data_IF_156290739776
#
_entry.id   IF_156290739776
#
_cell.length_a   1.000
_cell.length_b   1.000
_cell.length_c   1.000
_cell.angle_alpha   90.00
_cell.angle_beta   90.00
_cell.angle_gamma   90.00
#
_symmetry.space_group_name_H-M   'P 1'
#
loop_
_entity.id
_entity.type
_entity.pdbx_description
1 polymer ?
#
# COMPACT_ATOMS: atom_id res chain seq x y z
N UNK A 1 -43.08 19.20 53.54
CA UNK A 1 -44.24 18.37 52.83
C UNK A 1 -44.44 18.86 52.35
N UNK A 2 -45.53 19.64 50.84
CA UNK A 2 -45.26 17.90 49.77
C UNK A 2 -44.07 18.44 49.43
N UNK A 3 -43.55 18.16 47.84
CA UNK A 3 -44.75 16.98 46.90
C UNK A 3 -43.41 16.59 45.72
N UNK A 4 -43.58 15.20 45.26
CA UNK A 4 -43.11 14.90 43.66
C UNK A 4 -42.47 15.77 42.56
N UNK A 5 -40.63 15.37 42.45
CA UNK A 5 -40.46 15.76 41.02
C UNK A 5 -40.63 14.56 40.23
N UNK A 6 -41.08 15.13 38.99
CA UNK A 6 -41.72 14.62 37.43
C UNK A 6 -40.98 14.38 36.61
N UNK A 7 -39.79 14.49 36.64
CA UNK A 7 -38.45 14.84 35.31
C UNK A 7 -38.40 13.02 34.87
N UNK A 8 -38.02 12.06 35.43
CA UNK A 8 -38.21 10.71 35.08
C UNK A 8 -38.61 10.09 33.90
N UNK A 9 -40.12 10.67 33.87
CA UNK A 9 -41.14 10.28 32.73
C UNK A 9 -40.89 10.45 31.34
N UNK A 10 -40.94 12.05 31.25
CA UNK A 10 -41.01 12.52 30.06
C UNK A 10 -39.54 12.37 29.50
N UNK A 11 -38.51 11.93 30.21
CA UNK A 11 -37.40 11.77 30.02
C UNK A 11 -37.43 10.67 29.35
N UNK A 12 -37.87 9.40 30.01
CA UNK A 12 -38.43 7.88 28.89
C UNK A 12 -38.68 7.86 28.03
N UNK A 13 -39.93 9.38 27.74
CA UNK A 13 -40.93 9.02 26.59
C UNK A 13 -40.27 10.11 25.39
N UNK A 14 -39.27 10.82 25.59
CA UNK A 14 -38.29 11.57 24.66
C UNK A 14 -37.49 10.58 23.66
N UNK A 15 -36.52 9.99 25.42
CA UNK A 15 -35.74 8.72 24.68
C UNK A 15 -36.65 7.48 23.73
N UNK A 16 -37.57 7.39 23.86
CA UNK A 16 -38.44 6.17 23.15
C UNK A 16 -38.93 6.80 21.57
N UNK A 17 -38.99 8.14 21.95
CA UNK A 17 -39.91 9.33 20.57
C UNK A 17 -38.33 8.96 20.01
N UNK A 18 -36.87 9.41 20.27
CA UNK A 18 -35.99 9.54 19.18
C UNK A 18 -35.22 7.88 18.89
N UNK A 19 -35.68 6.78 19.81
CA UNK A 19 -35.46 5.52 19.63
C UNK A 19 -35.87 5.36 18.07
N UNK A 20 -37.91 5.42 18.03
CA UNK A 20 -38.70 5.42 17.23
C UNK A 20 -38.57 6.03 15.87
N UNK A 21 -38.09 7.22 16.01
CA UNK A 21 -37.86 8.20 14.42
C UNK A 21 -36.38 7.53 13.93
N UNK A 22 -35.17 7.04 15.13
CA UNK A 22 -33.81 6.16 14.35
C UNK A 22 -34.43 5.28 13.75
N UNK A 23 -35.09 4.53 14.54
CA UNK A 23 -35.31 2.80 13.77
C UNK A 23 -36.29 3.24 12.91
N UNK A 24 -37.44 4.31 12.66
CA UNK A 24 -38.00 4.39 11.18
C UNK A 24 -37.46 5.32 10.15
N UNK A 25 -35.84 5.97 10.18
CA UNK A 25 -34.94 6.00 9.36
C UNK A 25 -34.45 4.96 8.87
N UNK A 26 -33.52 4.35 9.80
CA UNK A 26 -33.14 2.96 9.71
C UNK A 26 -33.93 2.19 8.62
N UNK A 27 -35.08 1.94 9.10
CA UNK A 27 -36.09 1.28 7.66
C UNK A 27 -36.21 2.01 6.54
N UNK A 28 -36.43 3.32 7.06
CA UNK A 28 -36.44 4.19 5.71
C UNK A 28 -35.21 3.92 4.10
N UNK A 29 -34.17 4.09 4.71
CA UNK A 29 -32.74 3.75 3.96
C UNK A 29 -32.63 2.34 3.84
N UNK A 30 -32.96 1.18 4.46
CA UNK A 30 -32.84 0.11 4.01
C UNK A 30 -33.95 -0.24 2.96
N UNK A 31 -35.03 0.27 2.68
CA UNK A 31 -35.56 0.24 1.27
C UNK A 31 -35.80 0.20 -0.06
N UNK A 32 -35.08 1.61 0.80
CA UNK A 32 -34.67 2.36 -0.33
C UNK A 32 -33.41 2.21 -1.23
N UNK A 33 -32.37 0.86 -0.44
CA UNK A 33 -30.91 0.65 -0.75
C UNK A 33 -31.99 -0.85 -1.03
N UNK A 34 -32.82 -1.69 -0.67
CA UNK A 34 -32.82 -2.83 -1.65
C UNK A 34 -33.50 -2.41 -2.96
N UNK A 35 -34.68 -1.29 -3.22
CA UNK A 35 -35.20 -0.88 -4.27
C UNK A 35 -33.61 -0.63 -5.40
N UNK A 36 -32.96 0.07 -4.87
CA UNK A 36 -31.79 0.43 -6.10
C UNK A 36 -31.54 -0.94 -5.99
N UNK A 37 -30.82 -1.84 -5.36
CA UNK A 37 -30.28 -2.67 -5.87
C UNK A 37 -31.20 -3.78 -6.58
N UNK A 38 -32.54 -4.14 -6.51
CA UNK A 38 -33.70 -4.96 -7.17
C UNK A 38 -33.28 -3.72 -8.59
N UNK A 39 -33.34 -2.55 -8.41
CA UNK A 39 -33.58 -1.87 -10.16
C UNK A 39 -31.97 -2.36 -10.42
N UNK A 40 -30.53 -2.13 -10.04
CA UNK A 40 -29.46 -2.81 -10.15
C UNK A 40 -29.05 -3.90 -10.93
N UNK A 41 -29.83 -5.01 -10.10
CA UNK A 41 -29.75 -6.38 -11.16
C UNK A 41 -30.56 -6.50 -11.70
N UNK A 42 -31.62 -6.17 -12.28
CA UNK A 42 -32.36 -5.86 -13.41
C UNK A 42 -32.15 -5.45 -14.48
N UNK A 43 -31.25 -4.10 -14.20
CA UNK A 43 -30.70 -3.62 -15.44
C UNK A 43 -29.20 -4.33 -15.73
N UNK A 44 -28.57 -4.81 -15.20
CA UNK A 44 -27.10 -6.54 -15.16
C UNK A 44 -28.37 -7.28 -15.96
N UNK A 45 -29.73 -8.02 -15.36
CA UNK A 45 -30.11 -9.34 -16.01
C UNK A 45 -30.38 -8.18 -17.43
N UNK A 46 -30.89 -7.35 -17.63
CA UNK A 46 -31.47 -6.90 -19.19
C UNK A 46 -30.28 -6.59 -19.65
N UNK A 47 -29.14 -6.41 -19.48
CA UNK A 47 -27.83 -6.39 -20.39
C UNK A 47 -26.98 -7.53 -21.14
N UNK A 48 -27.14 -8.33 -20.02
CA UNK A 48 -26.81 -9.37 -19.87
C UNK A 48 -27.86 -10.47 -21.10
N UNK A 49 -29.23 -10.46 -21.00
CA UNK A 49 -30.02 -10.72 -22.46
C UNK A 49 -29.53 -10.60 -23.02
N UNK A 50 -29.23 -9.07 -23.16
CA UNK A 50 -28.99 -8.97 -24.83
C UNK A 50 -27.52 -8.95 -25.68
N UNK A 51 -26.48 -9.13 -24.26
CA UNK A 51 -25.58 -9.67 -24.96
C UNK A 51 -25.82 -10.88 -25.27
N UNK A 52 -26.10 -12.00 -24.76
CA UNK A 52 -26.63 -13.66 -24.84
C UNK A 52 -27.37 -13.59 -25.66
N UNK A 53 -28.65 -12.86 -25.92
CA UNK A 53 -29.75 -12.80 -27.02
C UNK A 53 -28.79 -13.58 -28.64
N UNK A 54 -29.17 -14.60 -29.40
CA UNK A 54 -28.57 -14.82 -30.37
C UNK A 54 -28.90 -13.86 -31.77
N UNK A 55 -28.04 -13.30 -32.14
CA UNK A 55 -28.33 -12.42 -33.05
C UNK A 55 -28.69 -13.22 -34.56
N UNK A 56 -30.20 -12.88 -34.89
CA UNK A 56 -30.66 -13.58 -35.61
C UNK A 56 -29.73 -12.97 -37.50
N UNK A 57 -29.27 -14.11 -37.51
CA UNK A 57 -27.79 -14.25 -38.45
C UNK A 57 -28.42 -13.57 -40.17
N UNK A 58 -28.85 -12.08 -40.09
CA UNK A 58 -29.11 -11.73 -41.52
C UNK A 58 -28.29 -10.96 -41.88
N UNK A 59 -26.88 -11.90 -42.36
CA UNK A 59 -25.86 -10.71 -43.09
C UNK A 59 -24.75 -12.33 -43.64
N UNK A 60 -25.54 -12.04 -45.27
CA UNK A 60 -24.68 -13.10 -46.60
C UNK A 60 -23.58 -12.37 -46.70
N UNK A 61 -22.59 -11.84 -45.78
CA UNK A 61 -21.49 -11.20 -46.33
C UNK A 61 -20.32 -11.70 -44.74
N UNK A 62 -19.16 -12.47 -44.72
CA UNK A 62 -18.13 -12.86 -43.81
C UNK A 62 -17.21 -11.84 -43.85
N UNK A 63 -18.06 -11.05 -42.80
CA UNK A 63 -16.49 -9.83 -41.60
C UNK A 63 -15.26 -10.77 -41.37
N UNK A 64 -14.39 -9.94 -41.89
CA UNK A 64 -13.03 -10.46 -41.96
C UNK A 64 -12.32 -10.34 -40.74
N UNK A 65 -13.10 -8.99 -39.62
CA UNK A 65 -12.44 -8.49 -38.70
C UNK A 65 -13.28 -9.12 -37.07
N UNK A 66 -12.96 -9.89 -36.09
CA UNK A 66 -13.18 -10.56 -35.06
C UNK A 66 -14.11 -9.39 -34.24
N UNK A 67 -15.71 -9.99 -34.07
CA UNK A 67 -16.23 -9.05 -33.15
C UNK A 67 -15.49 -8.67 -32.06
N UNK A 68 -15.92 -7.02 -31.50
CA UNK A 68 -15.04 -6.27 -30.35
C UNK A 68 -14.88 -7.38 -29.18
N UNK A 69 -16.77 -7.70 -29.05
CA UNK A 69 -16.75 -8.78 -27.61
C UNK A 69 -15.64 -9.80 -27.37
N UNK A 70 -15.22 -10.43 -28.55
CA UNK A 70 -14.21 -11.83 -28.73
C UNK A 70 -12.65 -11.02 -28.53
N UNK A 71 -12.34 -10.20 -28.89
CA UNK A 71 -11.39 -9.58 -28.72
C UNK A 71 -11.44 -8.58 -27.64
N UNK A 72 -12.50 -8.16 -26.68
CA UNK A 72 -12.54 -8.21 -25.09
C UNK A 72 -12.61 -9.24 -23.97
N UNK A 73 -13.03 -10.19 -24.46
CA UNK A 73 -13.06 -11.39 -23.75
C UNK A 73 -11.65 -11.90 -23.99
N UNK A 74 -10.88 -12.09 -24.72
CA UNK A 74 -9.78 -12.56 -24.92
C UNK A 74 -8.56 -12.12 -23.88
N UNK A 75 -8.67 -10.74 -24.34
CA UNK A 75 -7.94 -9.67 -23.45
C UNK A 75 -7.95 -10.06 -22.00
N UNK A 76 -9.22 -9.98 -21.74
CA UNK A 76 -9.66 -10.10 -20.16
C UNK A 76 -9.74 -11.93 -19.68
N UNK A 77 -9.38 -12.29 -20.65
CA UNK A 77 -8.65 -13.96 -20.15
C UNK A 77 -7.20 -13.63 -20.08
N UNK A 78 -6.26 -13.12 -20.81
CA UNK A 78 -4.88 -13.05 -20.48
C UNK A 78 -4.77 -12.37 -19.54
N UNK A 79 -5.10 -11.35 -19.19
CA UNK A 79 -5.27 -10.53 -17.65
C UNK A 79 -5.42 -11.35 -16.23
N UNK A 80 -6.76 -12.01 -16.42
CA UNK A 80 -6.62 -12.76 -15.58
C UNK A 80 -5.70 -14.17 -15.71
N UNK A 81 -5.06 -14.74 -16.36
CA UNK A 81 -4.25 -15.87 -16.50
C UNK A 81 -2.76 -14.81 -15.67
N UNK A 82 -2.51 -13.65 -16.68
CA UNK A 82 -1.91 -13.00 -15.80
C UNK A 82 -1.58 -12.43 -14.19
N UNK A 83 -2.72 -12.10 -13.79
CA UNK A 83 -3.51 -12.15 -12.46
C UNK A 83 -3.05 -13.00 -11.83
N UNK A 84 -3.61 -14.08 -12.38
CA UNK A 84 -3.06 -15.62 -11.06
C UNK A 84 -1.75 -15.76 -11.34
N UNK A 85 -1.03 -15.76 -12.44
CA UNK A 85 0.63 -16.44 -12.42
C UNK A 85 1.05 -15.70 -11.54
N UNK A 86 0.75 -13.89 -11.64
CA UNK A 86 1.56 -13.17 -10.20
C UNK A 86 0.81 -13.19 -8.97
N UNK A 87 -0.06 -13.82 -8.98
CA UNK A 87 -0.08 -14.21 -7.89
C UNK A 87 -0.48 -15.61 -7.10
N UNK A 88 0.32 -16.55 -7.81
CA UNK A 88 1.43 -17.86 -7.56
C UNK A 88 2.60 -17.16 -7.34
N UNK A 89 2.95 -16.48 -8.28
CA UNK A 89 4.43 -16.50 -8.03
C UNK A 89 4.76 -15.50 -6.61
N UNK A 90 3.80 -14.38 -6.47
CA UNK A 90 3.86 -13.69 -4.73
C UNK A 90 3.71 -14.87 -3.76
N UNK A 91 2.70 -16.04 -3.99
CA UNK A 91 2.20 -17.03 -2.58
C UNK A 91 3.60 -17.60 -2.35
N UNK A 92 4.11 -18.70 -3.87
CA UNK A 92 5.38 -19.36 -3.77
C UNK A 92 6.88 -18.95 -3.09
N UNK A 93 6.98 -17.32 -3.42
CA UNK A 93 8.05 -16.46 -3.07
C UNK A 93 7.72 -16.05 -1.15
N UNK A 94 6.42 -15.91 -0.77
CA UNK A 94 6.11 -15.73 0.14
C UNK A 94 6.18 -17.31 1.17
N UNK A 95 5.56 -18.18 0.58
CA UNK A 95 5.73 -19.28 1.42
C UNK A 95 7.60 -19.78 1.56
N UNK A 96 8.33 -19.90 0.35
CA UNK A 96 9.64 -19.97 0.40
C UNK A 96 10.63 -18.94 1.47
N UNK A 97 9.97 -17.40 1.39
CA UNK A 97 10.77 -16.70 2.82
C UNK A 97 10.66 -17.30 3.77
N UNK A 98 9.21 -17.21 4.55
CA UNK A 98 8.50 -17.95 5.38
C UNK A 98 9.39 -19.24 5.88
N UNK A 99 9.39 -20.18 5.17
CA UNK A 99 10.19 -21.89 5.16
C UNK A 99 12.05 -21.36 5.84
N UNK A 100 12.06 -20.07 5.40
CA UNK A 100 13.61 -20.03 5.62
C UNK A 100 13.99 -18.81 6.78
N UNK A 101 12.80 -18.45 6.91
CA UNK A 101 13.17 -17.26 8.48
C UNK A 101 13.50 -18.33 9.86
N UNK A 102 14.91 -17.99 10.31
CA UNK A 102 15.96 -18.06 11.27
C UNK A 102 14.44 -18.65 12.55
N UNK A 103 14.13 -20.07 12.89
CA UNK A 103 13.48 -20.24 14.04
C UNK A 103 14.40 -19.36 15.09
N UNK A 104 13.84 -18.77 15.88
CA UNK A 104 14.87 -17.74 16.91
C UNK A 104 14.85 -19.84 17.89
N UNK A 105 15.21 -20.47 18.33
CA UNK A 105 15.63 -21.73 19.15
C UNK A 105 15.67 -20.66 20.45
N UNK A 106 14.57 -20.81 21.06
CA UNK A 106 14.23 -20.08 22.44
C UNK A 106 14.95 -21.19 23.12
N UNK A 107 16.37 -21.00 23.36
CA UNK A 107 16.72 -21.84 24.74
C UNK A 107 16.69 -21.36 26.25
N UNK A 108 15.45 -21.11 25.82
CA UNK A 108 14.88 -21.47 27.71
C UNK A 108 16.06 -22.87 27.98
N UNK A 109 15.85 -22.89 29.67
CA UNK A 109 17.16 -24.25 29.87
C UNK A 109 18.25 -24.24 28.66
N UNK A 110 19.73 -23.40 29.97
CA UNK A 110 20.90 -23.90 30.35
C UNK A 110 21.31 -22.91 31.49
N UNK A 111 20.78 -23.64 32.68
CA UNK A 111 21.44 -22.69 34.32
C UNK A 111 22.50 -22.90 35.00
N UNK A 112 24.01 -22.57 34.07
CA UNK A 112 25.15 -22.60 34.18
C UNK A 112 26.15 -22.30 33.79
N UNK A 113 26.48 -21.05 34.64
CA UNK A 113 28.05 -20.41 34.21
C UNK A 113 28.92 -21.02 34.60
N UNK A 114 30.43 -21.14 33.67
CA UNK A 114 31.41 -20.61 34.09
C UNK A 114 31.82 -18.97 33.62
N UNK A 115 32.89 -18.65 34.44
CA UNK A 115 33.30 -16.97 33.97
C UNK A 115 34.07 -17.08 32.86
N UNK A 116 34.82 -15.47 32.58
CA UNK A 116 35.67 -15.06 32.36
C UNK A 116 36.77 -15.61 32.20
N UNK A 117 37.74 -16.02 31.03
CA UNK A 117 38.83 -16.85 30.51
C UNK A 117 39.35 -17.07 29.45
N UNK A 118 40.64 -17.04 28.97
CA UNK A 118 41.41 -17.11 27.96
C UNK A 118 40.86 -18.09 26.61
N UNK A 119 40.51 -17.91 25.49
CA UNK A 119 41.47 -18.62 24.42
C UNK A 119 41.21 -20.28 24.35
N UNK A 120 40.48 -20.65 23.48
CA UNK A 120 40.23 -21.80 22.72
C UNK A 120 39.53 -21.67 21.47
N UNK A 121 40.23 -22.03 20.15
CA UNK A 121 39.26 -22.27 18.86
C UNK A 121 39.33 -23.80 18.81
N UNK A 122 38.33 -24.22 19.56
CA UNK A 122 37.53 -25.44 19.40
C UNK A 122 36.64 -25.50 18.18
N UNK A 123 36.86 -26.11 17.04
CA UNK A 123 36.43 -26.49 16.04
C UNK A 123 35.41 -27.13 16.21
N UNK A 124 34.35 -27.06 17.02
CA UNK A 124 33.28 -28.10 17.24
C UNK A 124 31.81 -27.78 15.76
N UNK A 125 31.96 -28.90 14.60
CA UNK A 125 31.23 -28.70 13.78
C UNK A 125 29.58 -28.88 14.43
N UNK A 126 28.89 -27.60 15.13
CA UNK A 126 27.47 -27.53 15.22
C UNK A 126 26.68 -27.84 14.10
N UNK A 127 24.94 -27.88 14.08
CA UNK A 127 24.25 -27.84 13.01
C UNK A 127 24.41 -26.99 12.23
N UNK A 128 24.97 -27.52 10.77
CA UNK A 128 25.50 -26.34 9.94
C UNK A 128 23.74 -25.66 9.62
N UNK A 129 24.11 -23.79 9.94
CA UNK A 129 22.94 -22.55 9.75
C UNK A 129 22.82 -23.18 8.63
N UNK A 130 21.27 -23.53 8.32
CA UNK A 130 20.93 -23.21 6.89
C UNK A 130 21.35 -21.97 6.26
N UNK A 131 22.09 -21.25 5.33
CA UNK A 131 22.55 -19.94 4.56
C UNK A 131 21.00 -19.51 4.59
N UNK A 132 21.34 -18.33 5.64
CA UNK A 132 20.42 -17.42 5.45
C UNK A 132 19.69 -17.07 3.83
N UNK A 133 19.20 -16.44 3.72
CA UNK A 133 17.79 -16.00 2.16
C UNK A 133 19.06 -14.80 2.05
N UNK A 134 19.59 -13.76 2.62
CA UNK A 134 20.99 -13.21 2.90
C UNK A 134 21.96 -13.41 2.69
N UNK A 135 22.24 -15.07 2.20
CA UNK A 135 23.00 -15.62 1.50
C UNK A 135 22.88 -15.65 -0.23
N UNK A 136 21.41 -16.23 -0.28
CA UNK A 136 21.31 -17.56 -1.48
C UNK A 136 20.41 -16.20 -2.79
N UNK A 137 20.54 -14.81 -2.42
CA UNK A 137 19.12 -13.33 -3.30
C UNK A 137 20.64 -12.87 -3.94
N UNK A 138 20.51 -12.27 -4.80
CA UNK A 138 21.19 -11.40 -5.11
C UNK A 138 21.15 -10.33 -4.07
N UNK A 139 20.16 -10.07 -3.21
CA UNK A 139 19.85 -9.13 -2.54
C UNK A 139 20.86 -9.80 -1.36
N UNK A 140 21.80 -10.63 -1.30
CA UNK A 140 22.60 -10.98 -0.42
C UNK A 140 24.45 -10.10 -0.42
N UNK A 141 24.25 -9.93 -2.05
CA UNK A 141 25.60 -9.22 -2.31
C UNK A 141 24.95 -7.50 -2.11
N UNK A 142 25.94 -7.33 -1.31
CA UNK A 142 25.59 -5.23 -0.99
C UNK A 142 26.10 -4.32 -2.20
N UNK A 143 26.80 -4.58 -3.36
CA UNK A 143 27.10 -3.62 -4.18
C UNK A 143 25.73 -3.83 -5.30
N UNK A 144 25.13 -5.89 -5.01
CA UNK A 144 23.78 -5.63 -5.81
C UNK A 144 22.76 -5.26 -5.18
N UNK A 145 22.31 -5.04 -4.16
CA UNK A 145 21.37 -3.73 -3.52
C UNK A 145 21.80 -3.04 -3.91
N UNK A 146 22.97 -2.28 -3.64
CA UNK A 146 22.89 -0.72 -4.01
C UNK A 146 22.66 -0.67 -5.66
N UNK A 147 22.98 -1.41 -6.38
CA UNK A 147 22.58 -1.17 -8.20
C UNK A 147 21.21 -1.12 -7.97
N UNK A 148 20.36 -2.37 -7.48
CA UNK A 148 18.78 -2.33 -7.46
C UNK A 148 18.11 -1.08 -6.64
N UNK A 149 18.69 -0.26 -5.22
CA UNK A 149 18.11 0.38 -4.97
C UNK A 149 18.72 1.78 -5.86
N UNK A 150 19.75 2.25 -6.58
CA UNK A 150 20.27 3.09 -7.48
C UNK A 150 18.60 2.70 -8.92
N UNK A 151 18.59 1.84 -9.23
CA UNK A 151 17.54 1.38 -10.34
C UNK A 151 16.46 1.84 -9.98
N UNK A 152 15.84 1.27 -9.16
CA UNK A 152 14.30 2.26 -8.43
C UNK A 152 14.55 3.82 -8.37
N UNK A 153 15.17 3.96 -7.55
CA UNK A 153 15.37 5.61 -7.39
C UNK A 153 15.29 6.18 -9.12
N UNK A 154 16.28 5.60 -9.93
CA UNK A 154 16.15 6.58 -11.51
C UNK A 154 15.17 6.08 -11.95
N UNK A 155 14.40 5.05 -12.08
CA UNK A 155 13.39 4.84 -12.87
C UNK A 155 12.59 5.84 -12.01
N UNK A 156 12.02 5.34 -10.72
CA UNK A 156 11.06 6.77 -10.14
C UNK A 156 10.98 7.94 -11.04
N UNK A 157 12.33 8.67 -11.21
CA UNK A 157 13.04 9.56 -11.27
C UNK A 157 12.60 9.82 -12.79
N UNK A 158 12.62 8.96 -12.92
CA UNK A 158 12.78 9.20 -15.06
C UNK A 158 11.01 8.90 -15.46
N UNK A 159 10.78 7.96 -14.54
CA UNK A 159 8.64 8.04 -14.60
C UNK A 159 8.10 9.66 -14.52
N UNK A 160 8.73 9.87 -13.25
CA UNK A 160 7.56 11.43 -12.83
C UNK A 160 7.74 12.34 -13.67
N UNK A 161 9.17 12.35 -14.21
CA UNK A 161 9.44 13.40 -15.35
C UNK A 161 8.78 13.27 -16.66
N UNK A 162 8.22 12.20 -17.23
CA UNK A 162 7.23 11.66 -17.89
C UNK A 162 5.95 12.10 -17.80
N UNK A 163 5.53 12.48 -16.57
CA UNK A 163 3.95 12.68 -16.52
C UNK A 163 3.80 14.32 -16.12
N UNK A 164 2.74 14.87 -16.32
CA UNK A 164 2.52 16.26 -16.48
C UNK A 164 2.34 16.64 -14.66
N UNK A 165 2.98 17.87 -14.85
CA UNK A 165 2.85 18.49 -13.64
C UNK A 165 1.77 18.75 -12.52
N UNK A 166 1.25 17.77 -11.35
CA UNK A 166 -0.58 17.75 -11.13
C UNK A 166 -0.98 18.88 -11.25
N UNK A 167 0.03 20.39 -10.96
CA UNK A 167 -0.58 21.37 -10.55
C UNK A 167 -1.07 22.47 -11.73
N UNK A 168 -0.23 21.80 -12.99
CA UNK A 168 0.41 22.97 -14.25
C UNK A 168 1.25 23.28 -14.02
N UNK A 169 1.38 24.40 -14.51
CA UNK A 169 2.71 25.56 -14.72
C UNK A 169 2.32 26.47 -13.67
N UNK A 170 1.13 26.53 -12.39
CA UNK A 170 0.89 27.34 -11.66
C UNK A 170 1.89 27.22 -10.66
N UNK A 171 2.44 28.12 -9.88
CA UNK A 171 3.48 27.86 -8.92
C UNK A 171 2.71 28.26 -7.29
N UNK A 172 1.38 28.94 -7.73
CA UNK A 172 0.73 28.80 -6.18
C UNK A 172 0.53 27.89 -5.31
N UNK A 173 0.67 28.06 -3.95
CA UNK A 173 0.95 26.60 -3.17
C UNK A 173 -0.50 25.81 -3.10
N UNK A 174 -0.41 25.20 -3.41
CA UNK A 174 -1.82 24.33 -3.48
C UNK A 174 -0.98 22.66 -2.76
N UNK A 175 -2.10 21.85 -2.35
CA UNK A 175 -2.30 20.20 -1.66
C UNK A 175 -3.63 19.75 -2.51
N UNK A 176 -3.51 18.47 -2.61
CA UNK A 176 -4.54 17.61 -3.62
C UNK A 176 -4.24 16.56 -2.47
N UNK A 177 -5.03 15.46 -2.38
CA UNK A 177 -5.07 14.26 -2.21
C UNK A 177 -6.14 13.40 -2.38
N UNK A 178 -5.97 12.40 -2.58
CA UNK A 178 -6.58 11.54 -3.71
C UNK A 178 -6.93 10.24 -2.41
N UNK A 179 -8.18 9.71 -2.29
CA UNK A 179 -8.61 8.25 -1.81
C UNK A 179 -9.19 7.12 -2.81
N UNK A 180 -7.82 6.46 -2.70
CA UNK A 180 -7.89 5.27 -3.73
C UNK A 180 -8.99 4.00 -3.47
N UNK A 181 -10.00 3.57 -4.03
CA UNK A 181 -10.86 2.90 -3.43
C UNK A 181 -10.48 1.31 -3.70
N UNK A 182 -10.48 0.32 -3.18
CA UNK A 182 -10.52 -1.16 -3.55
C UNK A 182 -11.94 -1.44 -4.25
N UNK A 183 -11.77 -2.42 -5.03
CA UNK A 183 -12.89 -3.31 -5.82
C UNK A 183 -13.18 -4.63 -4.56
N UNK A 184 -12.77 -4.66 -3.74
CA UNK A 184 -13.48 -5.19 -2.76
C UNK A 184 -14.94 -5.56 -2.39
N UNK A 185 -15.54 -6.34 -2.44
CA UNK A 185 -16.76 -6.39 -2.25
C UNK A 185 -17.60 -6.24 -1.09
N UNK A 186 -16.86 -6.24 -0.28
CA UNK A 186 -17.19 -6.07 1.37
C UNK A 186 -17.01 -5.10 1.64
N UNK A 187 -17.77 -3.53 1.29
CA UNK A 187 -16.95 -1.88 1.93
C UNK A 187 -16.52 -0.94 1.25
N UNK A 188 -16.70 0.18 1.14
CA UNK A 188 -15.79 1.05 0.49
C UNK A 188 -14.24 0.96 1.23
N UNK A 189 -13.38 0.08 1.29
CA UNK A 189 -12.24 0.03 1.64
C UNK A 189 -11.15 1.41 0.64
N UNK A 190 -10.38 1.68 1.86
CA UNK A 190 -9.43 2.74 0.86
C UNK A 190 -8.30 1.76 0.46
N UNK A 191 -7.66 1.39 -0.79
CA UNK A 191 -6.91 0.61 -1.35
C UNK A 191 -5.42 1.22 -1.09
N UNK A 192 -5.45 2.62 -1.31
CA UNK A 192 -4.26 3.43 -1.57
C UNK A 192 -4.51 5.03 -1.29
N UNK A 193 -3.75 6.08 -0.56
CA UNK A 193 -3.72 7.35 -0.33
C UNK A 193 -2.69 8.01 -1.26
N UNK A 194 -2.92 8.69 -2.41
CA UNK A 194 -1.89 9.84 -3.01
C UNK A 194 -2.43 11.00 -2.62
N UNK A 195 -1.34 11.82 -2.65
CA UNK A 195 -1.14 13.42 -2.07
C UNK A 195 -0.03 14.16 -2.62
N UNK A 196 -0.27 15.31 -3.34
CA UNK A 196 0.48 15.91 -4.36
C UNK A 196 0.51 17.10 -3.24
N UNK A 197 1.68 18.09 -2.89
CA UNK A 197 1.96 18.96 -1.91
C UNK A 197 3.12 19.90 -2.87
N UNK A 198 2.49 21.24 -3.20
CA UNK A 198 3.23 22.57 -3.79
C UNK A 198 3.45 23.70 -2.87
N UNK A 199 4.47 24.07 -2.14
CA UNK A 199 4.77 24.70 -1.32
C UNK A 199 5.49 25.98 -1.54
N UNK A 200 5.85 27.05 -1.13
CA UNK A 200 6.67 28.05 -1.67
C UNK A 200 7.86 28.26 -0.56
N UNK A 201 9.00 28.04 -0.18
CA UNK A 201 10.02 28.34 0.16
C UNK A 201 10.86 29.25 0.05
N UNK A 202 10.83 30.29 1.11
CA UNK A 202 12.10 31.56 0.76
C UNK A 202 13.69 31.32 1.10
N UNK A 203 14.29 30.89 0.15
CA UNK A 203 16.02 30.87 0.34
C UNK A 203 16.83 30.02 -0.31
N UNK A 204 17.77 29.66 -0.54
CA UNK A 204 18.69 28.65 -1.46
C UNK A 204 17.80 27.49 -1.51
N UNK A 205 18.01 26.90 -2.63
CA UNK A 205 17.28 25.98 -3.15
C UNK A 205 17.69 24.52 -2.22
N UNK A 206 19.04 24.67 -2.42
CA UNK A 206 20.20 23.66 -1.77
C UNK A 206 20.51 23.36 -0.43
N UNK A 207 20.23 24.75 0.35
CA UNK A 207 19.80 24.99 1.66
C UNK A 207 18.19 23.85 2.10
N UNK A 208 16.80 24.50 1.44
CA UNK A 208 15.98 24.67 1.79
C UNK A 208 15.58 22.41 1.33
N UNK A 209 16.48 21.97 0.57
CA UNK A 209 16.55 20.45 0.49
C UNK A 209 17.13 19.88 1.40
N UNK A 210 18.42 20.23 1.93
CA UNK A 210 19.19 19.94 2.40
C UNK A 210 18.33 19.94 4.19
N UNK A 211 17.61 20.73 4.38
CA UNK A 211 16.94 21.06 5.79
C UNK A 211 15.69 19.88 5.31
N UNK A 212 14.97 19.70 4.54
CA UNK A 212 13.89 19.02 4.09
C UNK A 212 14.74 17.18 4.22
N UNK A 213 15.57 17.25 3.79
CA UNK A 213 16.37 15.88 3.39
C UNK A 213 16.81 15.16 5.26
N UNK A 214 17.21 16.06 6.18
CA UNK A 214 17.58 15.57 7.24
C UNK A 214 16.54 15.74 8.14
N UNK A 215 15.40 16.42 8.05
CA UNK A 215 13.91 16.17 8.68
C UNK A 215 13.04 15.26 8.47
N UNK A 216 13.40 14.11 6.87
CA UNK A 216 12.67 13.17 7.21
C UNK A 216 13.51 12.28 7.54
N UNK A 217 14.47 11.95 8.43
CA UNK A 217 15.08 10.93 9.12
C UNK A 217 15.46 11.28 10.61
N UNK A 218 14.76 12.70 11.07
CA UNK A 218 15.13 12.96 12.13
C UNK A 218 13.90 12.18 12.99
N UNK A 219 14.14 11.44 13.91
CA UNK A 219 13.19 10.72 15.39
C UNK A 219 12.46 11.88 15.72
N UNK A 220 11.09 11.45 15.28
CA UNK A 220 10.09 12.14 16.50
C UNK A 220 9.25 11.22 17.68
N UNK A 221 8.88 12.09 18.17
CA UNK A 221 8.08 11.32 19.34
C UNK A 221 6.88 9.96 19.34
N UNK A 222 7.02 10.06 18.11
CA UNK A 222 5.80 8.99 17.38
C UNK A 222 6.37 8.26 16.07
N UNK A 223 7.90 8.67 15.60
CA UNK A 223 8.55 7.89 14.53
C UNK A 223 9.62 7.43 14.75
N UNK A 224 9.90 6.56 14.64
CA UNK A 224 11.81 5.86 14.41
C UNK A 224 11.72 5.76 13.18
N UNK A 225 13.25 6.09 12.97
CA UNK A 225 13.97 5.54 11.92
C UNK A 225 15.02 5.00 12.35
N UNK A 226 15.36 3.97 11.33
CA UNK A 226 16.96 2.74 11.56
C UNK A 226 17.23 2.72 10.31
N UNK A 227 18.27 3.42 10.01
CA UNK A 227 19.15 3.07 8.94
C UNK A 227 19.40 1.40 8.54
N UNK A 228 19.28 1.15 7.58
CA UNK A 228 19.77 -0.46 7.22
C UNK A 228 20.63 -0.68 5.99
N UNK A 229 21.57 0.17 5.85
CA UNK A 229 22.69 -0.21 5.09
C UNK A 229 23.37 1.17 5.72
N UNK A 230 25.09 0.56 6.21
CA UNK A 230 25.85 1.26 6.95
C UNK A 230 27.29 2.61 5.94
N UNK A 231 26.98 2.27 4.52
CA UNK A 231 27.50 3.02 3.56
C UNK A 231 26.40 4.06 2.85
N UNK A 232 26.48 5.37 3.13
CA UNK A 232 25.07 6.11 2.71
C UNK A 232 26.07 6.51 1.47
N UNK A 233 25.95 5.76 0.52
CA UNK A 233 26.73 6.23 -1.21
C UNK A 233 26.02 7.26 -1.75
N UNK A 234 26.62 8.29 -2.55
CA UNK A 234 25.75 9.31 -3.59
C UNK A 234 24.30 9.79 -3.37
N UNK A 235 23.97 10.19 -1.90
CA UNK A 235 22.50 10.90 -1.55
C UNK A 235 21.57 9.70 -1.25
N UNK A 236 22.33 8.25 -1.53
CA UNK A 236 21.03 6.78 -1.18
C UNK A 236 20.95 6.71 -0.26
N UNK A 237 19.50 5.91 0.63
CA UNK A 237 19.34 5.70 2.32
C UNK A 237 18.60 4.89 2.01
N UNK A 238 19.02 3.73 2.46
CA UNK A 238 17.89 2.56 2.61
C UNK A 238 17.66 2.76 4.23
N UNK A 239 16.27 2.78 4.39
CA UNK A 239 15.88 2.67 5.83
C UNK A 239 14.55 2.27 5.79
N UNK A 240 14.39 1.78 7.65
CA UNK A 240 13.32 1.48 8.12
C UNK A 240 12.60 2.18 8.99
N UNK A 241 11.44 2.60 8.87
CA UNK A 241 10.91 3.81 9.87
C UNK A 241 9.22 3.21 10.06
N UNK A 242 9.25 3.14 11.62
CA UNK A 242 7.91 2.70 11.96
C UNK A 242 6.80 3.98 12.66
N UNK A 243 5.66 3.76 13.08
CA UNK A 243 5.08 4.72 14.16
C UNK A 243 4.02 3.81 14.58
N UNK A 244 2.67 4.52 15.10
CA UNK A 244 1.94 3.77 16.21
C UNK A 244 0.88 3.10 15.22
N UNK A 245 1.18 2.83 13.81
CA UNK A 245 -0.12 2.59 12.65
C UNK A 245 0.85 1.71 11.93
N UNK A 246 1.86 2.29 11.30
CA UNK A 246 2.42 1.73 10.09
C UNK A 246 3.98 1.85 10.32
N UNK A 247 4.25 0.39 9.38
CA UNK A 247 5.55 0.50 9.17
C UNK A 247 5.94 0.02 7.54
N UNK A 248 7.25 0.88 7.67
CA UNK A 248 7.35 1.32 6.34
C UNK A 248 8.70 1.67 5.63
N UNK A 249 9.62 0.82 4.88
CA UNK A 249 10.33 0.77 4.19
C UNK A 249 10.70 1.23 2.97
N UNK A 250 12.09 2.09 3.09
CA UNK A 250 12.07 3.38 1.91
C UNK A 250 13.66 3.68 1.09
N UNK A 251 13.43 3.53 0.29
CA UNK A 251 14.87 3.93 -0.55
C UNK A 251 14.91 5.22 -0.84
N UNK A 252 14.93 6.12 -0.08
CA UNK A 252 15.40 7.57 -0.15
C UNK A 252 16.50 7.77 -1.11
N UNK A 253 16.56 8.59 -2.41
CA UNK A 253 17.81 9.22 -2.92
C UNK A 253 17.63 10.80 -3.49
N UNK A 254 19.05 11.68 -3.24
CA UNK A 254 19.27 12.84 -3.33
C UNK A 254 19.74 13.12 -4.53
N UNK A 255 19.25 14.02 -5.54
CA UNK A 255 19.76 13.84 -6.97
C UNK A 255 19.92 15.70 -7.08
N UNK A 256 21.34 16.04 -7.04
CA UNK A 256 21.19 17.62 -6.60
C UNK A 256 21.82 17.93 -8.46
N UNK A 257 20.74 18.76 -9.09
CA UNK A 257 21.17 19.20 -10.00
C UNK A 257 22.10 20.68 -10.11
N UNK A 258 22.10 21.26 -11.77
CA UNK A 258 22.44 22.74 -11.73
C UNK A 258 21.32 23.63 -10.85
N UNK A 259 20.25 23.50 -11.37
CA UNK A 259 19.26 24.74 -11.10
C UNK A 259 17.51 24.55 -9.94
N UNK A 260 18.13 22.95 -9.44
CA UNK A 260 16.89 21.73 -8.64
C UNK A 260 17.38 21.08 -7.83
N UNK A 261 17.12 20.72 -6.78
CA UNK A 261 17.11 19.41 -6.53
C UNK A 261 15.85 18.38 -6.20
N UNK A 262 16.24 17.18 -6.55
CA UNK A 262 14.62 15.97 -6.73
C UNK A 262 14.94 14.84 -5.73
N UNK A 263 14.36 14.97 -4.73
CA UNK A 263 14.21 13.79 -4.02
C UNK A 263 13.03 12.90 -4.20
N UNK A 264 14.01 11.21 -4.14
CA UNK A 264 13.12 10.10 -4.36
C UNK A 264 12.57 9.40 -3.27
N UNK A 265 12.01 8.61 -3.02
CA UNK A 265 11.74 7.49 -1.89
C UNK A 265 10.71 6.75 -2.05
#
# INVERSE_FOLDING_TARGET
>A
MPRSAPTTAASIEERRHSESLRKRKYRAGKRTEVIQLETELRTLQDQLAYLTAPRSSSSLFPSTTPPPAIIARRYNESLKAQVTLQRRLARTMSLWTAAQQPRLVRTDNISHLPPLGLLTVERSQGPTMRSSWMQSTLLANPAARQQGYRWLSDRVLHTSQRHPHPFGDAVADRVSVVAHRGEDTDGATVAAIEGHYQFTAFGDFRHVSQRLWVAKFAPTAVTVVQMLDDQPSDGLVYYHSTNLVTNLRVIARQYIEASRVVLTY
#
